data_IF_433804547229
#
_entry.id   IF_433804547229
#
_cell.length_a   1.000
_cell.length_b   1.000
_cell.length_c   1.000
_cell.angle_alpha   90.00
_cell.angle_beta   90.00
_cell.angle_gamma   90.00
#
_symmetry.space_group_name_H-M   'P 1'
#
loop_
_entity.id
_entity.type
_entity.pdbx_description
1 polymer ?
#
# COMPACT_ATOMS: atom_id res chain seq x y z
N UNK A 1 -20.94 22.85 -4.09
CA UNK A 1 -21.16 21.13 -3.50
C UNK A 1 -20.77 20.67 -2.66
N UNK A 2 -21.46 19.35 -1.99
CA UNK A 2 -20.86 18.49 -1.00
C UNK A 2 -19.34 18.13 -1.36
N UNK A 3 -18.99 17.98 -2.93
CA UNK A 3 -17.45 17.56 -3.77
C UNK A 3 -16.17 19.25 -2.78
N UNK A 4 -17.10 20.13 -3.45
CA UNK A 4 -16.72 21.54 -2.92
C UNK A 4 -15.84 21.59 -1.22
N UNK A 5 -16.86 21.34 -0.74
CA UNK A 5 -16.69 21.63 0.50
C UNK A 5 -15.64 20.28 1.45
N UNK A 6 -16.00 19.12 0.89
CA UNK A 6 -14.63 17.81 0.93
C UNK A 6 -13.60 18.20 0.18
N UNK A 7 -13.46 19.15 -0.64
CA UNK A 7 -12.34 19.40 -1.41
C UNK A 7 -11.18 20.19 -0.58
N UNK A 8 -12.09 20.93 -0.06
CA UNK A 8 -11.46 22.88 0.49
C UNK A 8 -11.25 21.80 2.14
N UNK A 9 -11.56 21.10 2.73
CA UNK A 9 -10.95 20.13 3.90
C UNK A 9 -10.07 18.95 3.04
N UNK A 10 -9.72 18.67 2.69
CA UNK A 10 -9.03 17.86 2.09
C UNK A 10 -7.81 18.30 1.51
N UNK A 11 -7.84 19.72 1.31
CA UNK A 11 -6.44 20.06 0.94
C UNK A 11 -6.09 21.11 2.27
N UNK A 12 -6.92 21.62 3.24
CA UNK A 12 -6.21 21.40 4.52
C UNK A 12 -5.80 20.76 5.29
N UNK A 13 -6.00 19.37 5.39
CA UNK A 13 -5.61 18.13 5.53
C UNK A 13 -3.89 18.18 4.69
N UNK A 14 -4.12 18.04 3.85
CA UNK A 14 -2.63 17.96 2.53
C UNK A 14 -1.45 18.75 3.43
N UNK A 15 -2.44 19.96 3.58
CA UNK A 15 -1.10 21.35 4.58
C UNK A 15 -0.64 21.15 6.11
N UNK A 16 -1.73 20.34 6.26
CA UNK A 16 -1.19 19.87 7.56
C UNK A 16 -0.38 18.80 7.57
N UNK A 17 -0.46 17.27 7.04
CA UNK A 17 0.34 16.73 6.82
C UNK A 17 2.07 16.85 6.15
N UNK A 18 2.00 17.99 4.98
CA UNK A 18 3.10 18.34 5.12
C UNK A 18 3.69 19.36 5.92
N UNK A 19 3.41 19.80 6.63
CA UNK A 19 3.66 20.55 7.79
C UNK A 19 4.44 19.46 9.24
N UNK A 20 4.25 18.35 9.24
CA UNK A 20 4.90 17.14 10.08
C UNK A 20 5.89 16.78 10.08
N UNK A 21 6.53 16.26 11.45
CA UNK A 21 7.65 15.48 11.16
C UNK A 21 7.85 14.31 10.84
N UNK A 22 6.40 13.62 11.02
CA UNK A 22 5.42 12.07 10.24
C UNK A 22 5.91 12.35 8.93
N UNK A 23 5.39 13.47 8.20
CA UNK A 23 5.92 13.17 6.83
C UNK A 23 7.15 13.36 6.01
N UNK A 24 8.14 14.52 7.13
CA UNK A 24 9.15 14.64 6.74
C UNK A 24 10.53 13.61 6.33
N UNK A 25 10.10 12.50 7.89
CA UNK A 25 10.40 11.20 8.04
C UNK A 25 10.24 10.24 6.84
N UNK A 26 9.01 10.09 6.57
CA UNK A 26 8.56 9.25 5.51
C UNK A 26 8.87 9.25 4.38
N UNK A 27 9.23 10.48 3.53
CA UNK A 27 9.83 11.16 2.25
C UNK A 27 11.04 10.69 2.29
N UNK A 28 11.96 11.31 3.59
CA UNK A 28 13.01 11.01 3.35
C UNK A 28 13.96 9.48 3.80
N UNK A 29 12.67 8.88 4.16
CA UNK A 29 13.02 7.39 4.33
C UNK A 29 12.41 6.38 2.52
N UNK A 30 11.59 7.20 2.40
CA UNK A 30 11.67 6.20 0.82
C UNK A 30 12.23 6.98 0.14
N UNK A 31 12.72 7.90 -0.28
CA UNK A 31 14.02 9.01 -1.30
C UNK A 31 15.05 7.74 -0.71
N UNK A 32 15.55 7.34 0.41
CA UNK A 32 16.89 6.38 0.67
C UNK A 32 16.57 4.87 0.89
N UNK A 33 15.45 4.82 0.67
CA UNK A 33 15.32 3.14 0.97
C UNK A 33 15.27 2.36 -0.45
N UNK A 34 15.28 3.36 -1.62
CA UNK A 34 15.20 2.78 -2.62
C UNK A 34 15.83 4.06 -4.00
N UNK A 35 16.35 3.35 -4.91
CA UNK A 35 17.59 4.02 -6.43
C UNK A 35 16.59 3.95 -7.13
N UNK A 36 15.44 3.68 -7.31
CA UNK A 36 14.69 3.59 -8.54
C UNK A 36 13.66 4.84 -8.54
N UNK A 37 13.43 4.89 -9.92
CA UNK A 37 12.51 6.44 -10.02
C UNK A 37 11.29 5.41 -10.26
N UNK A 38 10.62 6.27 -9.17
CA UNK A 38 9.32 5.81 -9.57
C UNK A 38 8.47 6.46 -10.50
N UNK A 39 7.08 5.51 -11.40
CA UNK A 39 6.55 5.79 -12.37
C UNK A 39 5.26 5.52 -12.38
N UNK A 40 4.66 5.14 -10.84
CA UNK A 40 3.18 5.04 -10.51
C UNK A 40 3.25 5.17 -9.00
N UNK A 41 2.22 5.24 -8.55
CA UNK A 41 1.31 4.72 -6.77
C UNK A 41 -0.10 3.87 -7.14
N UNK A 42 0.22 2.26 -6.56
CA UNK A 42 -1.33 2.10 -6.70
C UNK A 42 -1.33 2.11 -5.11
N UNK A 43 -2.96 2.64 -5.32
CA UNK A 43 -3.47 2.15 -3.47
C UNK A 43 -4.59 1.43 -3.65
N UNK A 44 -4.56 0.77 -2.75
CA UNK A 44 -5.93 -0.28 -2.70
C UNK A 44 -6.31 0.24 -1.11
N UNK A 45 -7.60 0.00 -0.79
CA UNK A 45 -8.01 -0.23 0.33
C UNK A 45 -8.04 1.24 1.55
N UNK A 46 -8.19 2.51 0.52
CA UNK A 46 -8.19 3.81 1.41
C UNK A 46 -9.21 4.01 2.61
N UNK A 47 -10.08 3.78 2.11
CA UNK A 47 -11.84 3.37 2.82
C UNK A 47 -12.52 4.41 2.13
N UNK A 48 -13.53 4.86 2.93
CA UNK A 48 -14.55 5.94 2.86
C UNK A 48 -14.16 7.36 3.08
N UNK A 49 -13.35 8.07 2.45
CA UNK A 49 -12.49 9.01 2.91
C UNK A 49 -13.47 10.21 2.90
N UNK A 50 -14.90 10.53 2.79
CA UNK A 50 -15.77 11.63 2.75
C UNK A 50 -16.09 11.57 4.44
N UNK A 51 -16.41 10.97 4.89
CA UNK A 51 -17.00 10.49 5.74
C UNK A 51 -15.42 10.25 7.26
N UNK A 52 -15.31 9.02 6.66
CA UNK A 52 -13.90 8.31 7.87
C UNK A 52 -12.76 9.40 7.74
N UNK A 53 -12.62 10.08 8.92
CA UNK A 53 -11.27 10.72 9.32
C UNK A 53 -9.69 10.37 8.66
N UNK A 54 -10.05 8.91 9.05
CA UNK A 54 -8.51 8.05 9.08
C UNK A 54 -8.51 8.20 7.69
N UNK A 55 -9.58 7.49 6.80
CA UNK A 55 -9.10 7.63 5.51
C UNK A 55 -8.90 8.93 4.25
N UNK A 56 -9.85 9.72 5.34
CA UNK A 56 -9.07 11.66 4.87
C UNK A 56 -7.93 11.93 4.84
N UNK A 57 -7.20 11.41 6.10
CA UNK A 57 -6.20 12.04 6.22
C UNK A 57 -4.88 10.59 5.70
N UNK A 58 -5.40 9.36 5.56
CA UNK A 58 -4.30 8.77 4.64
C UNK A 58 -4.61 9.45 3.18
N UNK A 59 -5.80 9.60 2.66
CA UNK A 59 -6.17 10.37 1.31
C UNK A 59 -5.36 11.40 1.05
N UNK A 60 -5.12 12.29 1.97
CA UNK A 60 -4.69 13.00 1.83
C UNK A 60 -2.33 12.93 2.07
N UNK A 61 -2.51 11.78 2.60
CA UNK A 61 -0.78 11.51 2.90
C UNK A 61 -0.76 10.91 1.36
N UNK A 62 -1.74 10.29 0.61
CA UNK A 62 -1.44 9.54 -0.95
C UNK A 62 -0.94 11.10 -1.54
N UNK A 63 -1.83 12.07 -1.65
CA UNK A 63 -1.30 12.73 -2.82
C UNK A 63 -0.58 13.57 -2.34
N UNK A 64 -0.11 14.15 -1.08
CA UNK A 64 1.31 14.68 -0.88
C UNK A 64 2.75 14.00 -1.02
N UNK A 65 2.66 12.39 -1.25
CA UNK A 65 3.66 11.43 -1.99
C UNK A 65 3.79 11.55 -3.16
N UNK A 66 2.26 11.47 -3.73
CA UNK A 66 1.78 11.95 -5.30
C UNK A 66 2.56 12.78 -5.75
N UNK A 67 2.22 13.99 -5.19
CA UNK A 67 3.26 15.61 -5.25
C UNK A 67 4.49 15.55 -5.57
N UNK A 68 5.36 14.47 -4.74
CA UNK A 68 7.13 14.30 -4.41
C UNK A 68 7.20 13.75 -5.92
N UNK A 69 7.03 12.67 -6.29
CA UNK A 69 7.13 12.13 -7.27
C UNK A 69 6.31 12.51 -8.73
N UNK A 70 5.59 13.13 -8.62
CA UNK A 70 4.71 13.68 -9.54
C UNK A 70 4.18 12.56 -10.83
N UNK A 71 3.95 11.49 -10.20
CA UNK A 71 3.51 10.40 -10.86
C UNK A 71 1.77 9.97 -10.86
N UNK A 72 1.27 8.99 -11.83
CA UNK A 72 -0.14 8.80 -12.03
C UNK A 72 -0.45 8.07 -10.45
N UNK A 73 -1.37 8.56 -10.09
CA UNK A 73 -2.37 7.12 -8.66
C UNK A 73 -3.03 6.58 -9.51
N UNK A 74 -3.48 5.26 -9.65
CA UNK A 74 -4.37 4.16 -9.55
C UNK A 74 -4.65 3.73 -8.80
N UNK A 75 -6.04 4.16 -7.99
CA UNK A 75 -6.85 3.72 -6.59
C UNK A 75 -8.03 2.26 -6.54
N UNK A 76 -8.11 1.54 -5.99
CA UNK A 76 -9.21 0.63 -6.05
C UNK A 76 -9.76 1.00 -4.46
N UNK A 77 -10.85 0.73 -4.32
CA UNK A 77 -11.41 0.34 -3.10
C UNK A 77 -12.87 0.12 -3.02
N UNK A 78 -13.48 -1.23 -2.89
CA UNK A 78 -14.59 -1.70 -2.92
C UNK A 78 -16.00 -1.21 -2.08
N UNK A 79 -15.62 -0.29 -1.45
CA UNK A 79 -16.68 0.76 -0.78
C UNK A 79 -17.01 1.67 -0.85
N UNK A 80 -16.11 2.44 -2.17
CA UNK A 80 -15.91 3.47 -2.87
C UNK A 80 -17.89 3.44 -3.62
N UNK A 81 -18.50 4.86 -2.62
CA UNK A 81 -19.65 5.13 -3.26
C UNK A 81 -19.44 6.05 -4.56
N UNK A 82 -20.97 6.55 -5.09
CA UNK A 82 -20.61 8.14 -6.27
C UNK A 82 -19.61 9.36 -5.66
N UNK A 83 -20.21 9.57 -4.50
CA UNK A 83 -18.86 10.72 -3.87
C UNK A 83 -17.77 10.44 -3.83
N UNK A 84 -17.23 9.11 -3.66
CA UNK A 84 -15.56 8.80 -3.44
C UNK A 84 -15.30 9.12 -5.03
N UNK A 85 -15.74 8.30 -5.86
CA UNK A 85 -15.30 8.33 -6.87
C UNK A 85 -15.82 9.82 -7.88
N UNK A 86 -16.71 10.39 -7.63
CA UNK A 86 -16.20 11.95 -8.34
C UNK A 86 -15.32 12.64 -7.87
N UNK A 87 -15.16 12.84 -5.96
CA UNK A 87 -14.05 13.44 -5.56
C UNK A 87 -12.71 12.70 -6.11
N UNK A 88 -12.69 11.34 -6.94
CA UNK A 88 -11.05 10.96 -7.19
C UNK A 88 -10.54 11.65 -8.68
N UNK A 89 -11.97 11.69 -9.39
CA UNK A 89 -12.19 12.14 -10.83
C UNK A 89 -11.77 13.78 -10.81
N UNK A 90 -12.66 14.19 -9.87
CA UNK A 90 -12.08 15.64 -9.36
C UNK A 90 -10.44 16.25 -9.01
N UNK A 91 -9.91 15.00 -8.38
CA UNK A 91 -8.74 15.14 -8.26
C UNK A 91 -7.55 14.84 -8.93
N UNK A 92 -8.26 14.43 -9.74
CA UNK A 92 -7.21 13.45 -11.64
C UNK A 92 -6.33 11.96 -10.85
N UNK A 93 -7.14 11.54 -10.21
CA UNK A 93 -6.59 10.03 -9.82
C UNK A 93 -7.29 9.04 -10.73
N UNK A 94 -7.07 7.99 -10.78
CA UNK A 94 -7.43 6.85 -11.76
C UNK A 94 -7.73 6.10 -11.27
N UNK A 95 -9.24 6.01 -11.36
CA UNK A 95 -10.16 4.69 -10.97
C UNK A 95 -9.98 3.16 -11.78
N UNK A 96 -9.24 2.20 -10.72
CA UNK A 96 -8.94 0.83 -11.10
C UNK A 96 -10.80 0.03 -11.00
N UNK A 97 -11.03 -0.43 -12.17
CA UNK A 97 -12.76 -0.15 -12.62
C UNK A 97 -13.21 -1.47 -11.89
N UNK A 98 -12.00 -2.55 -11.18
CA UNK A 98 -12.40 -3.84 -11.37
C UNK A 98 -11.58 -4.52 -10.27
N UNK A 99 -11.80 -5.05 -9.47
CA UNK A 99 -11.03 -5.76 -8.16
C UNK A 99 -10.24 -7.36 -8.47
N UNK A 100 -9.23 -6.07 -8.56
CA UNK A 100 -7.63 -7.07 -8.73
C UNK A 100 -7.19 -7.93 -8.20
N UNK A 101 -8.03 -7.93 -6.98
CA UNK A 101 -7.57 -8.44 -5.48
C UNK A 101 -6.29 -8.39 -4.88
N UNK A 102 -5.17 -7.02 -5.46
CA UNK A 102 -3.86 -6.51 -5.09
C UNK A 102 -3.33 -7.87 -5.96
N UNK A 103 -3.54 -8.33 -7.28
CA UNK A 103 -2.66 -9.05 -7.60
C UNK A 103 -2.47 -8.25 -8.95
N UNK A 104 -1.54 -7.09 -8.80
CA UNK A 104 -1.15 -6.33 -10.00
C UNK A 104 0.08 -6.90 -10.09
N UNK A 105 0.35 -6.95 -10.93
CA UNK A 105 1.80 -7.37 -12.09
C UNK A 105 2.49 -5.74 -11.89
N UNK A 106 3.74 -6.05 -11.72
CA UNK A 106 4.65 -4.31 -12.17
C UNK A 106 6.22 -5.36 -13.29
N UNK A 107 6.34 -4.36 -13.70
CA UNK A 107 7.40 -3.94 -14.90
C UNK A 107 8.21 -2.83 -14.92
N UNK A 108 7.77 -1.66 -13.71
CA UNK A 108 8.60 -0.41 -13.54
C UNK A 108 8.49 -0.40 -12.05
N UNK A 109 9.38 1.06 -11.25
CA UNK A 109 8.98 1.12 -10.30
C UNK A 109 8.32 1.68 -9.78
N UNK A 110 7.00 1.19 -8.53
CA UNK A 110 5.89 0.82 -8.91
C UNK A 110 5.84 1.26 -6.62
N UNK A 111 5.42 2.34 -6.16
CA UNK A 111 4.67 2.54 -4.84
C UNK A 111 3.20 2.04 -4.41
N UNK A 112 2.92 0.93 -3.96
CA UNK A 112 2.21 0.13 -3.64
C UNK A 112 1.50 1.00 -2.35
N UNK A 113 0.64 2.09 -1.68
CA UNK A 113 0.11 2.17 -0.78
C UNK A 113 -1.23 1.67 0.03
N UNK A 114 -0.92 0.77 1.46
CA UNK A 114 -2.14 -0.23 1.22
C UNK A 114 -2.24 0.19 2.71
N UNK A 115 -2.66 1.37 3.38
CA UNK A 115 -2.83 1.48 4.68
C UNK A 115 -3.74 0.56 5.27
N UNK A 116 -3.61 -0.03 6.43
CA UNK A 116 -3.93 -1.03 7.11
C UNK A 116 -5.23 -2.62 6.41
N UNK A 117 -4.46 -2.50 4.94
CA UNK A 117 -5.01 -3.16 4.10
C UNK A 117 -4.76 -4.89 4.32
N UNK A 118 -5.90 -5.93 4.47
CA UNK A 118 -5.90 -7.31 4.98
C UNK A 118 -4.84 -7.87 4.07
N UNK A 119 -3.98 -8.58 4.95
CA UNK A 119 -3.12 -9.26 5.19
C UNK A 119 -3.24 -10.18 3.08
N UNK A 120 -4.05 -11.05 2.77
CA UNK A 120 -4.06 -11.60 1.77
C UNK A 120 -3.82 -10.06 0.29
N UNK A 121 -4.03 -9.47 0.40
CA UNK A 121 -3.89 -8.34 -0.63
C UNK A 121 -2.30 -8.02 -0.88
N UNK A 122 -1.50 -8.16 0.69
CA UNK A 122 -0.05 -7.93 0.80
C UNK A 122 0.38 -9.62 0.07
N UNK A 123 -0.32 -10.76 0.75
CA UNK A 123 0.23 -11.88 -0.55
C UNK A 123 -0.18 -12.28 -1.56
N UNK A 124 -0.82 -11.76 -1.82
CA UNK A 124 -1.64 -11.93 -3.77
C UNK A 124 -0.19 -10.75 -3.82
N UNK A 125 0.14 -9.16 -3.52
CA UNK A 125 1.02 -8.99 -4.55
C UNK A 125 2.35 -9.59 -4.51
N UNK A 126 2.80 -10.20 -3.45
CA UNK A 126 3.63 -11.07 -3.40
C UNK A 126 3.64 -12.00 -4.38
N UNK A 127 2.86 -12.70 -4.38
CA UNK A 127 2.35 -13.97 -5.28
C UNK A 127 2.31 -13.29 -7.16
N UNK A 128 1.99 -12.44 -7.07
CA UNK A 128 1.86 -12.16 -8.50
C UNK A 128 3.06 -11.25 -9.06
N UNK A 129 3.80 -10.96 -8.17
CA UNK A 129 5.84 -9.98 -8.19
C UNK A 129 6.42 -11.19 -8.64
N UNK A 130 6.38 -12.61 -7.76
CA UNK A 130 7.26 -13.27 -6.95
C UNK A 130 8.38 -13.62 -7.67
N UNK A 131 9.52 -13.14 -7.39
CA UNK A 131 11.00 -13.54 -8.13
C UNK A 131 11.63 -11.76 -7.68
N UNK A 132 12.38 -11.57 -8.93
CA UNK A 132 12.55 -10.77 -9.35
C UNK A 132 12.22 -9.56 -9.76
N UNK A 133 10.90 -9.56 -10.30
CA UNK A 133 10.07 -8.23 -10.20
C UNK A 133 9.89 -7.80 -8.80
N UNK A 134 9.66 -8.10 -7.60
CA UNK A 134 9.35 -7.41 -6.83
C UNK A 134 10.45 -6.62 -6.83
N UNK A 135 11.74 -6.25 -7.26
CA UNK A 135 12.37 -5.50 -6.87
C UNK A 135 11.85 -4.14 -7.59
N UNK A 136 11.09 -4.09 -8.00
CA UNK A 136 10.41 -2.65 -8.77
C UNK A 136 8.76 -2.54 -7.64
N UNK A 137 8.90 -3.37 -6.75
CA UNK A 137 7.79 -2.88 -5.42
C UNK A 137 8.61 -2.05 -4.85
N UNK A 138 7.89 -0.77 -4.02
CA UNK A 138 8.17 -0.28 -3.06
C UNK A 138 6.56 -0.36 -2.14
N UNK A 139 6.55 -1.14 -0.61
CA UNK A 139 5.29 -1.28 -0.28
C UNK A 139 5.15 -0.56 1.08
N UNK A 140 4.45 0.57 1.13
CA UNK A 140 4.03 1.43 1.93
C UNK A 140 2.83 1.09 3.02
N UNK A 141 2.93 -0.05 3.85
CA UNK A 141 1.30 -0.49 4.42
C UNK A 141 1.48 -1.20 5.67
N UNK A 142 1.02 -2.02 6.10
CA UNK A 142 1.19 -2.85 7.29
C UNK A 142 2.35 -3.60 7.23
N UNK A 143 3.05 -3.16 8.94
CA UNK A 143 4.40 -4.56 9.12
C UNK A 143 4.48 -5.84 8.75
N UNK A 144 4.95 -6.07 7.76
CA UNK A 144 5.33 -7.95 7.85
C UNK A 144 5.76 -8.28 8.50
N UNK A 145 6.57 -7.79 9.96
CA UNK A 145 7.00 -8.54 11.16
C UNK A 145 5.78 -9.13 11.84
N UNK A 146 4.71 -7.90 11.94
CA UNK A 146 3.05 -8.06 12.61
C UNK A 146 2.09 -8.92 12.10
N UNK A 147 1.88 -8.78 10.35
CA UNK A 147 1.42 -10.13 9.40
C UNK A 147 1.58 -11.22 9.40
N UNK A 148 3.03 -11.39 9.70
CA UNK A 148 3.45 -12.64 10.11
C UNK A 148 3.61 -13.53 11.13
N UNK A 149 3.27 -12.62 12.18
CA UNK A 149 3.10 -13.08 13.69
C UNK A 149 1.42 -13.22 13.71
N UNK A 150 1.00 -12.91 13.50
CA UNK A 150 -1.06 -13.53 12.75
C UNK A 150 -1.53 -14.24 11.98
N UNK A 151 -0.14 -14.96 11.26
CA UNK A 151 -0.32 -16.08 10.50
C UNK A 151 0.16 -16.90 10.91
N UNK A 152 1.24 -17.09 11.85
CA UNK A 152 1.75 -18.46 12.17
C UNK A 152 0.70 -19.60 13.22
N UNK A 153 -0.33 -18.67 13.12
CA UNK A 153 -1.44 -19.47 13.24
C UNK A 153 -2.76 -20.10 12.45
N UNK A 154 -2.71 -19.54 11.79
CA UNK A 154 -3.58 -19.70 10.66
C UNK A 154 -2.82 -21.03 9.36
N UNK A 155 -3.91 -21.47 8.78
CA UNK A 155 -3.48 -22.39 7.40
C UNK A 155 -2.00 -21.99 6.24
N UNK A 156 -0.68 -22.46 6.69
CA UNK A 156 0.80 -22.36 6.76
C UNK A 156 0.30 -22.47 5.14
N UNK A 157 -0.31 -22.82 3.91
CA UNK A 157 -0.42 -23.13 2.59
C UNK A 157 -1.05 -21.91 2.03
N UNK A 158 -2.20 -20.90 2.88
CA UNK A 158 -2.57 -19.83 2.27
C UNK A 158 -1.62 -18.44 2.10
N UNK A 159 -0.75 -18.32 3.03
CA UNK A 159 -0.33 -17.37 3.48
C UNK A 159 1.62 -17.60 2.98
N UNK A 160 1.67 -18.42 2.23
CA UNK A 160 3.38 -19.19 2.31
C UNK A 160 3.76 -18.00 1.47
N UNK A 161 3.42 -16.93 0.71
CA UNK A 161 4.75 -15.77 0.29
C UNK A 161 4.98 -15.22 1.53
N UNK A 162 4.20 -14.44 1.88
CA UNK A 162 4.54 -13.63 3.84
C UNK A 162 5.43 -14.25 4.45
N UNK A 163 5.38 -15.59 4.71
CA UNK A 163 6.37 -16.14 4.79
C UNK A 163 7.46 -16.59 4.36
N UNK A 164 7.59 -16.44 3.39
CA UNK A 164 8.90 -17.13 2.16
C UNK A 164 9.42 -16.01 1.69
N UNK A 165 8.90 -14.38 1.97
CA UNK A 165 9.24 -13.68 1.48
C UNK A 165 10.32 -12.93 2.88
N UNK A 166 10.60 -13.31 3.90
CA UNK A 166 11.12 -12.79 5.32
C UNK A 166 12.56 -12.79 4.55
N UNK A 167 13.07 -13.35 4.29
CA UNK A 167 15.03 -13.79 3.73
C UNK A 167 15.11 -11.99 3.12
N UNK A 168 14.71 -11.93 2.11
CA UNK A 168 14.82 -10.85 1.40
C UNK A 168 14.18 -9.39 1.47
N UNK A 169 12.89 -9.51 2.21
CA UNK A 169 12.58 -8.05 2.34
C UNK A 169 13.47 -7.71 2.84
N UNK A 170 12.93 -6.14 3.10
CA UNK A 170 14.07 -4.80 3.84
C UNK A 170 12.82 -4.68 4.30
N UNK A 171 12.31 -4.33 5.83
CA UNK A 171 11.15 -3.46 6.54
C UNK A 171 11.73 -2.53 6.91
N UNK A 172 11.36 -1.22 6.75
CA UNK A 172 11.39 0.15 7.87
C UNK A 172 10.40 0.58 8.12
N UNK A 173 10.62 0.92 9.65
CA UNK A 173 9.48 1.00 10.70
C UNK A 173 9.32 2.26 9.74
N UNK A 174 7.83 2.85 9.68
CA UNK A 174 7.44 4.39 9.85
C UNK A 174 6.97 4.97 11.06
N UNK A 175 7.94 6.06 11.96
CA UNK A 175 7.31 6.19 13.03
C UNK A 175 6.48 7.34 12.81
N UNK A 176 5.57 6.80 14.04
CA UNK A 176 4.64 7.80 14.04
C UNK A 176 3.41 8.35 14.87
N UNK A 177 4.70 9.79 14.75
CA UNK A 177 4.60 10.91 15.77
C UNK A 177 3.52 11.99 15.42
N UNK A 178 2.47 11.06 14.04
CA UNK A 178 1.20 12.15 13.84
C UNK A 178 0.29 12.64 15.27
N UNK A 179 -0.04 13.55 14.94
CA UNK A 179 -1.47 14.06 15.83
C UNK A 179 -2.13 12.89 15.83
N UNK A 180 -3.00 12.52 15.06
CA UNK A 180 -3.80 11.36 15.28
C UNK A 180 -3.17 9.90 14.84
N UNK A 181 -2.61 9.57 16.66
CA UNK A 181 -1.98 8.22 16.26
C UNK A 181 -2.75 6.96 15.65
N UNK A 182 -3.85 6.75 15.51
CA UNK A 182 -4.34 6.00 15.07
C UNK A 182 -4.96 5.92 13.27
N UNK A 183 -4.04 7.09 12.40
CA UNK A 183 -4.47 7.14 11.09
C UNK A 183 -3.24 6.45 10.60
N UNK A 184 -1.80 6.47 11.22
CA UNK A 184 -0.74 5.85 10.54
C UNK A 184 -0.21 4.88 11.16
N UNK A 185 -0.79 4.50 12.09
CA UNK A 185 -0.22 2.80 13.37
C UNK A 185 0.16 2.03 12.34
N UNK A 186 1.20 1.34 12.69
CA UNK A 186 1.17 -0.01 12.65
C UNK A 186 2.03 -0.29 11.06
N UNK A 187 2.50 0.60 10.10
CA UNK A 187 2.73 1.15 8.94
C UNK A 187 4.55 1.12 9.39
N UNK A 188 4.86 0.29 7.73
CA UNK A 188 6.26 0.18 7.38
C UNK A 188 6.59 0.17 6.46
N UNK A 189 8.11 0.85 5.51
CA UNK A 189 7.87 0.62 4.33
C UNK A 189 8.48 -0.77 4.11
N UNK A 190 8.82 -0.93 2.62
CA UNK A 190 9.00 -2.75 2.10
C UNK A 190 9.57 -2.35 1.15
N UNK A 191 10.80 -2.66 0.97
CA UNK A 191 11.76 -2.84 -0.41
C UNK A 191 12.42 -4.28 -0.73
N UNK A 192 12.97 -4.03 -1.85
CA UNK A 192 13.18 -5.81 -2.25
C UNK A 192 14.12 -5.59 -3.02
N UNK A 193 15.49 -5.20 -2.34
CA UNK A 193 16.53 -5.21 -2.87
C UNK A 193 17.08 -6.28 -4.02
N UNK A 194 17.77 -6.17 -4.94
CA UNK A 194 17.93 -7.16 -6.32
C UNK A 194 19.30 -7.95 -5.63
N UNK A 195 20.21 -7.24 -5.32
CA UNK A 195 21.35 -8.69 -4.49
C UNK A 195 20.78 -9.37 -3.80
N UNK A 196 19.42 -8.96 -2.92
CA UNK A 196 19.09 -10.16 -1.77
C UNK A 196 18.03 -11.13 -2.37
N UNK A 197 17.45 -10.37 -3.66
CA UNK A 197 16.20 -11.50 -3.92
C UNK A 197 17.44 -12.70 -4.88
N UNK A 198 18.78 -11.97 -5.32
CA UNK A 198 19.28 -13.29 -6.35
C UNK A 198 20.45 -14.23 -5.15
N UNK A 199 20.51 -13.66 -4.09
CA UNK A 199 21.17 -14.31 -3.10
C UNK A 199 19.89 -15.79 -2.83
N UNK A 200 18.70 -15.44 -3.26
CA UNK A 200 18.14 -16.44 -2.62
C UNK A 200 17.90 -17.74 -3.40
N UNK A 201 17.94 -19.47 -3.49
CA UNK A 201 17.71 -19.92 -4.36
C UNK A 201 16.40 -20.07 -5.45
N UNK A 202 16.95 -20.54 -6.43
CA UNK A 202 15.98 -20.66 -7.49
C UNK A 202 14.73 -21.21 -7.35
N UNK A 203 14.87 -22.34 -6.51
CA UNK A 203 13.66 -23.69 -6.22
C UNK A 203 12.62 -23.04 -5.46
N UNK A 204 13.17 -21.66 -4.62
CA UNK A 204 12.02 -21.10 -3.76
C UNK A 204 11.36 -19.82 -4.99
N UNK A 205 11.54 -19.62 -6.33
CA UNK A 205 11.12 -18.86 -7.15
C UNK A 205 9.92 -19.64 -7.87
N UNK A 206 10.17 -21.16 -7.80
CA UNK A 206 9.50 -21.86 -8.85
C UNK A 206 8.00 -22.08 -8.41
N UNK A 207 7.64 -21.95 -7.18
CA UNK A 207 6.36 -21.82 -6.62
C UNK A 207 5.63 -20.96 -7.26
N UNK A 208 4.76 -20.92 -7.66
CA UNK A 208 3.81 -19.87 -8.02
C UNK A 208 2.36 -20.43 -8.19
N UNK A 209 1.98 -21.06 -7.25
CA UNK A 209 0.32 -21.32 -6.87
C UNK A 209 -0.46 -20.46 -6.48
N UNK A 210 -1.11 -19.83 -6.83
CA UNK A 210 -1.91 -18.70 -6.56
C UNK A 210 -2.96 -19.26 -5.38
N UNK A 211 -3.09 -18.31 -4.27
CA UNK A 211 -3.64 -17.81 -3.00
C UNK A 211 -4.91 -18.01 -3.19
N UNK A 212 -5.68 -19.41 -2.34
CA UNK A 212 -6.51 -19.38 -2.40
C UNK A 212 -7.06 -19.40 -0.82
N UNK A 213 -7.83 -18.30 -0.89
CA UNK A 213 -8.89 -17.62 0.68
C UNK A 213 -10.27 -18.47 0.47
N UNK A 214 -10.08 -19.19 1.83
CA UNK A 214 -11.80 -19.05 2.27
C UNK A 214 -12.36 -17.70 2.47
N UNK A 215 -14.10 -18.31 2.40
CA UNK A 215 -15.10 -17.35 1.81
C UNK A 215 -15.40 -16.33 3.26
N UNK A 216 -14.46 -16.15 4.02
CA UNK A 216 -14.11 -14.91 5.13
C UNK A 216 -14.46 -13.65 4.84
N UNK A 217 -15.52 -13.35 5.38
CA UNK A 217 -15.83 -12.02 5.43
C UNK A 217 -14.70 -10.57 5.52
N UNK A 218 -13.64 -10.95 5.37
CA UNK A 218 -12.50 -9.53 5.37
C UNK A 218 -12.25 -9.19 3.50
N UNK A 219 -12.33 -10.40 2.61
CA UNK A 219 -11.87 -9.95 1.10
C UNK A 219 -13.43 -9.38 0.37
N UNK A 220 -14.53 -9.70 1.19
CA UNK A 220 -16.12 -9.16 0.13
C UNK A 220 -16.48 -7.84 0.67
N UNK A 221 -15.62 -7.37 1.90
CA UNK A 221 -16.40 -6.09 2.79
C UNK A 221 -15.05 -4.50 2.59
N UNK A 222 -14.04 -4.93 2.25
CA UNK A 222 -13.36 -3.31 2.06
C UNK A 222 -14.14 -2.84 0.65
#
# INVERSE_FOLDING_TARGET
TEIDRFLRKLKDACGFVKTTEFYNKLIKLIKNSNSNDYEEIICYGIGRFSSNYQAMYQLALLLEVQAVYGVPVLIYDPIFNVLEKDILNALGLILILENEEGKRKVSRGTIFFLPHCPKELFNNLLWCNWGEPLRYCTILGNKHSEILAFTVGKDLTQFWYIRHITPVILEFDVINDFKYQDVFNNMALHVFPLDKLRAIPEAIWRHQEEPVYGSSEEFIQL
#
